data_IF_783785817846
#
_entry.id   IF_783785817846
#
_cell.length_a   1.000
_cell.length_b   1.000
_cell.length_c   1.000
_cell.angle_alpha   90.00
_cell.angle_beta   90.00
_cell.angle_gamma   90.00
#
_symmetry.space_group_name_H-M   'P 1'
#
loop_
_entity.id
_entity.type
_entity.pdbx_description
1 polymer ?
#
# COMPACT_ATOMS: atom_id res chain seq x y z
N UNK A 1 21.18 -3.36 1.90
CA UNK A 1 20.81 -2.79 0.43
C UNK A 1 21.33 -3.75 -0.77
N UNK A 2 20.76 -3.57 -1.62
CA UNK A 2 21.36 -4.55 -2.84
C UNK A 2 21.32 -3.59 -4.25
N UNK A 3 22.39 -3.64 -4.94
CA UNK A 3 22.62 -3.33 -6.67
C UNK A 3 22.10 -3.94 -7.90
N UNK A 4 21.21 -3.16 -8.58
CA UNK A 4 20.96 -4.12 -9.71
C UNK A 4 21.88 -4.16 -11.08
N UNK A 5 21.51 -4.80 -12.31
CA UNK A 5 22.68 -5.07 -12.52
C UNK A 5 22.70 -4.26 -14.07
N UNK A 6 23.18 -3.53 -14.33
CA UNK A 6 23.45 -2.50 -15.57
C UNK A 6 22.93 -2.40 -16.85
N UNK A 7 22.17 -3.11 -17.08
CA UNK A 7 20.86 -3.61 -18.29
C UNK A 7 19.83 -3.59 -17.22
N UNK A 8 19.16 -3.39 -16.56
CA UNK A 8 18.05 -3.15 -15.76
C UNK A 8 17.70 -1.28 -15.98
N UNK A 9 16.81 -1.03 -16.37
CA UNK A 9 16.22 0.42 -16.80
C UNK A 9 15.67 1.37 -16.05
N UNK A 10 14.28 0.32 -15.70
CA UNK A 10 13.99 0.97 -14.31
C UNK A 10 13.62 -0.38 -13.42
N UNK A 11 13.72 0.26 -12.06
CA UNK A 11 13.01 -0.66 -10.63
C UNK A 11 12.11 0.05 -10.10
N UNK A 12 11.15 -0.66 -9.79
CA UNK A 12 9.62 -0.42 -9.29
C UNK A 12 9.60 -1.54 -8.18
N UNK A 13 8.99 -1.14 -6.87
CA UNK A 13 9.56 -1.86 -5.19
C UNK A 13 8.17 -1.49 -5.15
N UNK A 14 7.26 -2.33 -4.36
CA UNK A 14 6.14 -1.90 -3.33
C UNK A 14 6.58 -2.78 -2.32
N UNK A 15 6.64 -1.43 -1.21
CA UNK A 15 7.40 -2.38 0.10
C UNK A 15 5.67 -2.70 1.03
N UNK A 16 6.02 -2.93 2.15
CA UNK A 16 5.10 -3.03 2.64
C UNK A 16 5.81 -2.62 4.48
N UNK A 17 4.87 -1.70 4.94
CA UNK A 17 5.11 -0.67 5.66
C UNK A 17 4.62 -1.48 7.31
N UNK A 18 4.12 -2.22 7.22
CA UNK A 18 3.47 -3.12 8.51
C UNK A 18 4.09 -4.23 8.65
N UNK A 19 4.79 -4.93 7.85
CA UNK A 19 5.46 -6.52 7.94
C UNK A 19 6.70 -5.73 9.06
N UNK A 20 6.71 -6.80 10.19
CA UNK A 20 7.42 -6.69 11.63
C UNK A 20 7.95 -8.05 11.39
N UNK A 21 8.00 -9.04 10.88
CA UNK A 21 9.13 -10.09 11.15
C UNK A 21 9.85 -9.78 10.89
N UNK A 22 11.46 -9.99 11.32
CA UNK A 22 12.66 -9.99 11.48
C UNK A 22 13.28 -10.79 10.32
N UNK A 23 12.71 -11.84 10.08
CA UNK A 23 13.12 -13.08 9.14
C UNK A 23 12.39 -12.27 7.20
N UNK A 24 11.95 -11.52 7.49
CA UNK A 24 11.04 -10.88 6.30
C UNK A 24 11.96 -9.16 6.42
N UNK A 25 13.11 -9.04 6.78
CA UNK A 25 13.89 -7.93 6.64
C UNK A 25 13.75 -7.22 4.88
N UNK A 26 13.90 -6.14 4.72
CA UNK A 26 13.33 -5.75 3.35
C UNK A 26 14.57 -5.69 2.90
N UNK A 27 15.39 -5.65 1.16
CA UNK A 27 16.19 -5.13 1.05
C UNK A 27 16.18 -3.72 -0.11
N UNK A 28 16.33 -3.11 0.12
CA UNK A 28 16.33 -1.38 -0.82
C UNK A 28 17.05 -1.85 -1.91
N UNK A 29 16.73 -1.63 -2.84
CA UNK A 29 17.76 -1.45 -3.95
C UNK A 29 18.39 0.59 -3.74
N UNK A 30 19.67 0.43 -4.04
CA UNK A 30 20.82 1.45 -4.71
C UNK A 30 20.73 1.53 -6.48
N UNK A 31 20.78 2.78 -6.27
CA UNK A 31 21.30 3.13 -8.07
C UNK A 31 22.43 2.82 -8.13
N UNK A 32 23.37 2.81 -8.75
CA UNK A 32 24.45 2.93 -9.67
C UNK A 32 24.50 4.65 -10.02
N UNK A 33 25.68 5.41 -9.80
CA UNK A 33 25.92 6.47 -10.27
C UNK A 33 25.38 6.77 -11.87
N UNK A 34 25.03 8.14 -12.12
CA UNK A 34 24.30 8.11 -13.06
C UNK A 34 23.29 7.09 -14.07
N UNK A 35 22.51 6.49 -13.03
CA UNK A 35 21.44 5.59 -13.56
C UNK A 35 20.26 6.28 -13.04
N UNK A 36 18.89 5.91 -13.43
CA UNK A 36 17.71 5.65 -13.05
C UNK A 36 17.58 5.08 -12.04
N UNK A 37 17.27 6.40 -10.52
CA UNK A 37 17.09 5.90 -9.09
C UNK A 37 15.64 4.59 -8.99
N UNK A 38 16.05 3.71 -8.25
CA UNK A 38 14.53 2.90 -8.08
C UNK A 38 13.88 3.75 -7.39
N UNK A 39 12.08 3.62 -7.82
CA UNK A 39 11.04 3.89 -7.29
C UNK A 39 10.58 2.83 -6.09
N UNK A 40 10.91 2.80 -4.70
CA UNK A 40 10.35 2.43 -3.67
C UNK A 40 9.47 3.34 -2.97
N UNK A 41 8.32 2.14 -2.92
CA UNK A 41 7.33 2.74 -2.40
C UNK A 41 6.61 1.80 -1.38
N UNK A 42 5.99 2.76 -0.02
CA UNK A 42 5.97 2.27 1.38
C UNK A 42 4.41 2.07 0.79
N UNK A 43 3.25 1.04 1.17
CA UNK A 43 2.29 0.56 1.13
C UNK A 43 1.97 -0.11 2.83
N UNK A 44 0.35 0.14 2.52
CA UNK A 44 -0.22 -0.26 3.89
C UNK A 44 -0.55 -1.47 4.50
N UNK A 45 0.06 -2.47 4.96
CA UNK A 45 0.04 -3.71 5.82
C UNK A 45 1.21 -4.54 5.52
N UNK A 46 0.64 -5.72 6.13
CA UNK A 46 2.13 -6.69 5.87
C UNK A 46 2.49 -7.64 4.81
N UNK A 47 3.28 -8.25 4.51
CA UNK A 47 4.03 -8.90 3.42
C UNK A 47 2.66 -9.39 2.27
N UNK A 48 1.51 -9.93 2.84
CA UNK A 48 0.35 -10.11 2.11
C UNK A 48 -0.45 -9.28 1.54
N UNK A 49 -0.17 -8.16 2.37
CA UNK A 49 -1.19 -7.20 2.08
C UNK A 49 -0.65 -6.10 1.04
N UNK A 50 0.70 -6.04 0.48
CA UNK A 50 1.28 -5.75 -0.31
C UNK A 50 1.00 -6.72 -1.43
N UNK A 51 2.10 -8.04 -1.57
CA UNK A 51 2.55 -8.88 -2.61
C UNK A 51 0.86 -9.55 -2.79
N UNK A 52 -0.05 -10.13 -2.15
CA UNK A 52 -1.11 -10.73 -2.40
C UNK A 52 -1.25 -11.77 -1.53
N UNK A 53 -2.08 -13.02 -1.76
CA UNK A 53 -1.78 -14.25 -0.89
C UNK A 53 -2.96 -14.18 0.31
N UNK A 54 -3.12 -13.16 0.99
CA UNK A 54 -3.67 -13.06 2.20
C UNK A 54 -5.17 -12.81 2.09
N UNK A 55 -6.03 -12.89 2.97
CA UNK A 55 -7.43 -12.56 3.29
C UNK A 55 -7.90 -12.01 2.77
N UNK A 56 -7.41 -10.38 2.78
CA UNK A 56 -8.18 -9.34 2.07
C UNK A 56 -7.54 -9.18 0.53
N UNK A 57 -8.22 -9.22 -0.17
CA UNK A 57 -8.22 -9.17 -1.80
C UNK A 57 -7.53 -7.49 -2.36
N UNK A 58 -8.00 -6.84 -1.56
CA UNK A 58 -8.32 -5.17 -1.67
C UNK A 58 -7.02 -4.31 -1.79
N UNK A 59 -6.37 -4.88 -0.43
CA UNK A 59 -5.52 -4.13 0.09
C UNK A 59 -3.71 -4.57 -1.06
N UNK A 60 -3.80 -6.04 -1.63
CA UNK A 60 -3.03 -6.06 -3.03
C UNK A 60 -3.37 -5.25 -4.04
N UNK A 61 -4.56 -4.94 -4.38
CA UNK A 61 -4.62 -4.48 -5.93
C UNK A 61 -4.24 -3.31 -5.58
N UNK A 62 -3.80 -1.90 -4.22
CA UNK A 62 -3.66 -0.84 -3.96
C UNK A 62 -2.05 -0.64 -5.05
N UNK A 63 -0.82 -1.68 -4.47
CA UNK A 63 0.16 -1.70 -5.11
C UNK A 63 0.33 -2.34 -6.07
N UNK A 64 -0.34 -3.32 -6.68
CA UNK A 64 -0.79 -3.77 -7.89
C UNK A 64 -1.06 -2.65 -8.87
N UNK A 65 -2.05 -1.81 -8.97
CA UNK A 65 -2.55 -0.61 -9.60
C UNK A 65 -1.32 0.29 -9.90
N UNK A 66 -0.90 0.47 -8.63
CA UNK A 66 0.36 1.66 -8.81
C UNK A 66 1.38 0.94 -9.82
N UNK A 67 1.68 -0.06 -9.22
CA UNK A 67 2.68 -0.95 -10.60
C UNK A 67 2.62 -0.96 -11.99
N UNK A 68 1.21 -1.09 -11.84
CA UNK A 68 0.72 -1.37 -13.06
C UNK A 68 0.97 0.37 -14.05
N UNK A 69 0.19 1.24 -13.25
CA UNK A 69 0.83 2.74 -13.60
C UNK A 69 2.03 3.07 -13.93
N UNK A 70 3.10 2.41 -13.22
CA UNK A 70 3.94 2.86 -13.75
C UNK A 70 4.70 1.89 -14.69
N UNK A 71 4.15 0.42 -15.26
CA UNK A 71 4.82 -0.12 -16.27
C UNK A 71 4.09 0.38 -17.38
N UNK A 72 3.32 1.04 -17.38
CA UNK A 72 2.20 1.54 -18.63
C UNK A 72 2.54 2.32 -19.98
N UNK A 73 4.01 3.09 -19.53
CA UNK A 73 4.62 3.64 -20.79
C UNK A 73 6.01 2.38 -21.15
N UNK A 74 5.93 1.35 -20.51
CA UNK A 74 7.03 0.22 -20.91
C UNK A 74 6.86 -0.41 -21.89
N UNK A 75 4.87 -1.47 -21.29
CA UNK A 75 5.14 -2.39 -21.89
C UNK A 75 3.52 -1.98 -21.92
N UNK A 76 2.79 -2.47 -23.15
CA UNK A 76 1.26 -2.96 -23.22
C UNK A 76 0.32 -4.05 -22.29
N UNK A 77 -0.27 -3.42 -21.70
CA UNK A 77 -1.41 -4.32 -20.32
C UNK A 77 -3.02 -3.88 -21.13
N UNK A 78 -3.39 -5.11 -20.93
CA UNK A 78 -5.02 -5.16 -20.85
C UNK A 78 -5.24 -5.23 -19.79
N UNK A 79 -5.87 -4.42 -19.55
CA UNK A 79 -6.73 -3.78 -18.00
C UNK A 79 -8.35 -3.48 -18.11
N UNK A 80 -8.87 -4.90 -18.17
CA UNK A 80 -10.25 -4.58 -18.82
C UNK A 80 -11.51 -4.72 -17.59
N UNK A 81 -10.77 -5.25 -16.54
CA UNK A 81 -11.46 -5.91 -15.20
C UNK A 81 -11.63 -5.71 -13.44
N UNK A 82 -10.01 -4.64 -13.62
CA UNK A 82 -9.56 -4.55 -12.19
C UNK A 82 -10.10 -2.99 -11.36
N UNK A 83 -10.63 -3.40 -10.74
CA UNK A 83 -11.54 -2.07 -9.78
C UNK A 83 -10.11 -1.63 -8.71
N UNK A 84 -10.33 -0.07 -8.58
CA UNK A 84 -9.79 0.56 -7.58
C UNK A 84 -10.87 0.40 -6.29
N UNK A 85 -9.70 -0.54 -4.96
CA UNK A 85 -10.66 -0.68 -4.11
C UNK A 85 -11.03 0.60 -3.36
N UNK A 86 -11.85 0.51 -2.34
CA UNK A 86 -12.36 1.02 -1.03
C UNK A 86 -11.01 1.41 -0.34
N UNK A 87 -10.63 2.57 -0.08
CA UNK A 87 -9.22 2.52 0.84
C UNK A 87 -9.75 2.73 2.30
N UNK A 88 -10.91 3.98 2.14
CA UNK A 88 -11.77 4.30 3.18
C UNK A 88 -12.10 3.06 4.38
N UNK A 89 -11.94 1.87 4.10
CA UNK A 89 -12.78 0.75 4.64
C UNK A 89 -11.91 -0.29 5.06
N UNK A 90 -10.51 0.06 4.39
CA UNK A 90 -9.08 -0.96 4.26
C UNK A 90 -9.05 -1.19 5.96
N UNK A 91 -8.81 -2.34 6.36
CA UNK A 91 -7.85 -2.69 7.70
C UNK A 91 -6.33 -3.21 7.50
N UNK A 92 -4.93 -2.99 7.19
CA UNK A 92 -3.85 -2.96 7.17
C UNK A 92 -3.63 -4.20 8.35
N UNK A 93 -3.30 -5.42 7.64
CA UNK A 93 -2.72 -6.16 9.04
C UNK A 93 -1.41 -5.84 9.70
N UNK A 94 -0.66 -6.43 10.42
CA UNK A 94 0.58 -6.73 10.90
C UNK A 94 0.99 -7.97 10.72
N UNK A 95 1.92 -8.58 10.80
CA UNK A 95 2.62 -10.34 9.79
C UNK A 95 1.80 -11.14 11.23
N UNK A 96 1.23 -10.84 12.67
CA UNK A 96 0.76 -11.33 13.37
C UNK A 96 -0.27 -11.61 13.67
N UNK A 97 -1.43 -10.90 12.78
CA UNK A 97 -2.91 -10.76 12.53
C UNK A 97 -3.06 -12.06 12.61
N UNK A 98 -2.79 -13.20 12.36
CA UNK A 98 -3.72 -14.38 12.42
C UNK A 98 -3.07 -15.49 13.28
N UNK A 99 -2.01 -15.05 13.69
CA UNK A 99 -1.24 -15.80 15.04
C UNK A 99 -0.41 -15.18 16.06
N UNK A 100 -0.71 -14.84 17.07
CA UNK A 100 -0.50 -14.47 18.55
C UNK A 100 0.74 -15.06 18.78
N UNK A 101 0.52 -16.12 18.98
CA UNK A 101 2.07 -17.12 19.26
C UNK A 101 3.41 -16.72 18.58
N UNK A 102 3.13 -16.62 16.90
CA UNK A 102 4.32 -16.75 16.37
C UNK A 102 4.86 -14.99 16.86
N UNK A 103 4.55 -14.41 17.32
CA UNK A 103 4.88 -12.62 18.15
C UNK A 103 5.77 -13.33 19.29
N UNK A 104 5.77 -14.12 19.75
CA UNK A 104 6.27 -14.47 20.97
C UNK A 104 7.99 -15.19 20.12
N UNK A 105 7.82 -16.08 19.47
CA UNK A 105 8.66 -16.63 18.95
C UNK A 105 9.60 -15.28 17.83
N UNK A 106 8.91 -15.16 16.98
CA UNK A 106 9.65 -13.72 16.23
C UNK A 106 9.93 -12.83 16.77
N UNK A 107 11.04 -12.55 16.71
CA UNK A 107 11.61 -11.07 17.41
C UNK A 107 10.65 -9.92 16.03
N UNK A 108 9.68 -9.08 17.06
CA UNK A 108 9.19 -7.77 16.34
C UNK A 108 10.00 -6.91 15.69
N UNK A 109 10.13 -6.46 15.34
CA UNK A 109 10.91 -5.35 14.64
C UNK A 109 10.37 -4.36 13.66
N UNK A 110 9.89 -3.34 13.91
CA UNK A 110 9.09 -2.02 13.08
C UNK A 110 10.52 -1.64 11.99
N UNK A 111 9.70 -1.02 11.00
CA UNK A 111 10.58 -0.11 9.89
C UNK A 111 11.38 0.92 10.66
N UNK A 112 11.42 1.56 11.26
CA UNK A 112 11.74 2.81 12.38
C UNK A 112 12.95 1.64 13.25
N UNK A 113 12.73 0.55 13.54
CA UNK A 113 13.47 0.14 14.37
C UNK A 113 14.82 -0.66 13.48
N UNK A 114 14.37 -1.41 12.29
CA UNK A 114 15.24 -2.41 11.56
C UNK A 114 16.07 -0.63 10.72
N UNK A 115 15.46 0.80 11.50
CA UNK A 115 16.34 1.71 10.26
C UNK A 115 16.18 1.91 8.89
N UNK A 116 14.94 0.63 8.56
CA UNK A 116 14.53 0.38 7.07
C UNK A 116 13.83 1.63 6.69
N UNK A 117 12.75 1.99 6.95
CA UNK A 117 12.44 3.37 6.76
C UNK A 117 13.36 4.75 6.76
N UNK A 118 13.31 5.98 5.94
CA UNK A 118 14.40 6.62 6.22
C UNK A 118 12.95 7.93 5.59
N UNK A 119 13.98 9.49 6.25
CA UNK A 119 12.84 10.38 5.84
C UNK A 119 12.83 11.04 4.48
N UNK A 120 13.55 10.27 3.91
CA UNK A 120 13.72 10.53 2.02
C UNK A 120 12.64 9.51 1.35
N UNK A 121 11.96 8.61 2.16
CA UNK A 121 11.69 7.51 1.68
C UNK A 121 10.05 7.84 1.07
N UNK A 122 9.26 7.42 0.16
CA UNK A 122 8.04 7.46 -0.40
C UNK A 122 6.75 6.56 -0.07
N UNK A 123 5.74 6.91 0.81
CA UNK A 123 4.75 6.64 1.09
C UNK A 123 3.48 6.73 0.31
N UNK A 124 2.82 5.71 0.13
CA UNK A 124 1.74 5.83 -0.88
C UNK A 124 0.72 6.82 -0.20
N UNK A 125 -0.55 7.37 -0.82
CA UNK A 125 -1.16 8.30 -0.30
C UNK A 125 -2.52 7.24 0.45
N UNK A 126 -2.13 6.15 -0.44
CA UNK A 126 -3.44 4.87 0.46
C UNK A 126 -3.15 4.82 2.04
N UNK A 127 -2.05 4.90 2.31
CA UNK A 127 -1.18 4.73 3.96
C UNK A 127 -1.80 5.64 4.77
N UNK A 128 -1.93 6.73 4.39
CA UNK A 128 -2.12 8.36 5.14
C UNK A 128 -3.63 7.95 4.95
N UNK A 129 -4.73 7.85 3.95
CA UNK A 129 -6.05 7.63 3.88
C UNK A 129 -6.65 7.03 4.63
N UNK A 130 -6.00 5.56 4.83
CA UNK A 130 -6.07 4.28 5.47
C UNK A 130 -5.78 5.17 7.05
N UNK A 131 -5.13 5.72 7.51
CA UNK A 131 -4.80 5.71 8.81
C UNK A 131 -5.50 6.91 9.42
N UNK A 132 -6.10 7.54 8.55
CA UNK A 132 -6.79 8.80 8.81
C UNK A 132 -8.82 7.97 9.21
N UNK A 133 -8.72 7.30 8.20
CA UNK A 133 -10.39 6.90 8.11
C UNK A 133 -10.38 5.75 9.36
N UNK A 134 -9.31 5.34 10.10
CA UNK A 134 -9.01 4.12 11.32
C UNK A 134 -8.50 4.69 12.38
N UNK A 135 -8.78 6.16 12.87
CA UNK A 135 -8.53 6.63 14.27
C UNK A 135 -9.16 6.29 14.77
N UNK A 136 -8.40 5.49 15.93
CA UNK A 136 -9.89 5.18 16.98
C UNK A 136 -8.94 6.13 18.11
N UNK A 137 -10.11 6.53 18.94
CA UNK A 137 -10.48 6.90 20.32
C UNK A 137 -9.26 6.26 21.13
N UNK A 138 -8.21 6.69 21.79
CA UNK A 138 -7.51 6.16 23.03
C UNK A 138 -7.90 4.78 23.82
N UNK A 139 -8.31 4.35 23.28
CA UNK A 139 -7.74 3.07 24.48
C UNK A 139 -6.29 2.42 24.75
N UNK A 140 -5.76 2.95 25.71
CA UNK A 140 -4.24 2.04 26.13
C UNK A 140 -4.75 1.07 26.08
N UNK A 141 -3.23 0.07 25.51
CA UNK A 141 -3.02 -1.26 25.08
C UNK A 141 -3.43 -1.87 23.35
N UNK A 142 -1.89 -2.24 22.85
CA UNK A 142 -2.29 -2.56 21.71
C UNK A 142 -2.45 -1.96 20.47
N UNK A 143 -1.44 -1.38 20.21
CA UNK A 143 -1.50 -1.22 18.57
C UNK A 143 -0.12 -1.76 17.93
N UNK A 144 0.08 -2.83 17.31
CA UNK A 144 1.41 -3.58 16.89
C UNK A 144 1.58 -3.18 14.89
N UNK A 145 0.44 -1.36 15.14
CA UNK A 145 0.73 -1.03 13.98
C UNK A 145 0.80 0.04 14.12
N UNK A 146 2.30 0.54 12.93
CA UNK A 146 2.75 1.97 13.50
C UNK A 146 1.87 2.99 12.34
N UNK A 147 1.21 3.72 13.16
CA UNK A 147 0.10 4.93 12.45
C UNK A 147 1.19 5.79 11.90
N UNK A 148 1.31 6.29 10.11
CA UNK A 148 1.78 7.26 9.54
C UNK A 148 1.34 8.77 10.40
N UNK A 149 0.37 8.81 10.64
CA UNK A 149 -0.16 10.62 11.07
C UNK A 149 1.16 10.88 12.72
N UNK A 150 1.52 9.62 13.25
CA UNK A 150 2.25 9.89 14.39
C UNK A 150 3.66 9.73 13.77
N UNK A 151 4.02 10.17 12.52
CA UNK A 151 5.44 9.90 12.45
C UNK A 151 5.60 10.91 11.50
N UNK A 152 4.76 11.66 11.78
CA UNK A 152 4.35 13.52 10.44
C UNK A 152 5.88 14.03 11.05
N UNK A 153 6.58 14.46 11.98
CA UNK A 153 7.40 14.58 12.28
C UNK A 153 8.86 13.91 11.92
N UNK A 154 8.81 12.77 11.03
CA UNK A 154 9.72 12.42 9.94
C UNK A 154 9.78 12.83 8.17
N UNK A 155 8.70 13.59 8.30
CA UNK A 155 8.81 14.27 7.19
C UNK A 155 8.53 13.83 5.78
N UNK A 156 8.19 12.31 6.13
CA UNK A 156 8.32 11.20 5.26
C UNK A 156 7.13 12.15 4.09
N UNK A 157 7.66 11.62 2.17
CA UNK A 157 6.93 12.22 1.54
C UNK A 157 6.07 11.26 0.66
N UNK A 158 4.65 11.63 0.79
CA UNK A 158 3.35 11.22 0.22
C UNK A 158 3.45 11.37 -1.59
N UNK A 159 3.43 10.23 -2.15
CA UNK A 159 2.74 9.87 -3.86
C UNK A 159 1.94 10.09 -3.39
N UNK A 160 1.36 10.92 -4.79
CA UNK A 160 -0.38 10.88 -4.78
C UNK A 160 -0.41 10.01 -6.08
N UNK A 161 -1.83 9.19 -6.75
CA UNK A 161 -2.40 7.89 -7.25
C UNK A 161 -1.31 8.71 -8.82
N UNK A 162 -1.11 7.61 -9.25
CA UNK A 162 -0.44 7.43 -10.88
C UNK A 162 -1.77 7.61 -11.59
N UNK A 163 -0.99 7.70 -12.67
CA UNK A 163 -2.83 7.98 -14.18
C UNK A 163 -3.69 6.90 -13.79
N UNK A 164 -3.25 5.82 -14.00
CA UNK A 164 -4.36 4.65 -13.84
C UNK A 164 -4.97 4.28 -12.44
N UNK A 165 -4.11 4.81 -11.42
CA UNK A 165 -5.34 4.55 -10.19
C UNK A 165 -6.11 5.61 -9.77
N UNK A 166 -5.76 6.70 -10.62
CA UNK A 166 -6.50 7.85 -10.65
C UNK A 166 -7.86 7.65 -11.78
N UNK A 167 -7.56 7.17 -12.88
CA UNK A 167 -8.86 6.79 -14.13
C UNK A 167 -9.83 5.57 -13.44
N UNK A 168 -9.11 4.43 -12.66
CA UNK A 168 -9.98 3.59 -12.03
C UNK A 168 -10.39 4.03 -10.90
N UNK A 169 -9.99 4.79 -9.95
CA UNK A 169 -10.55 5.31 -8.97
C UNK A 169 -12.07 6.31 -9.33
N UNK A 170 -11.56 6.98 -10.24
CA UNK A 170 -12.73 7.68 -10.98
C UNK A 170 -14.34 6.74 -11.14
N UNK A 171 -13.65 6.04 -12.28
CA UNK A 171 -14.48 4.93 -12.61
C UNK A 171 -15.47 4.41 -11.70
N UNK A 172 -14.50 3.88 -10.32
CA UNK A 172 -15.29 3.17 -9.29
C UNK A 172 -16.64 4.46 -8.70
N UNK A 173 -16.29 5.66 -8.42
CA UNK A 173 -17.12 6.57 -7.85
C UNK A 173 -18.33 6.79 -8.96
N UNK A 174 -18.17 6.69 -10.39
CA UNK A 174 -19.24 6.50 -11.26
C UNK A 174 -19.92 5.23 -11.15
N UNK A 175 -19.67 4.34 -10.97
CA UNK A 175 -20.79 3.00 -11.01
C UNK A 175 -21.56 3.21 -9.29
N UNK A 176 -20.44 3.46 -8.46
CA UNK A 176 -21.18 3.44 -7.27
C UNK A 176 -22.21 3.81 -7.17
N UNK A 177 -22.30 5.75 -7.72
CA UNK A 177 -23.25 6.99 -7.62
C UNK A 177 -24.31 5.84 -8.73
N UNK A 178 -24.22 5.46 -9.60
CA UNK A 178 -25.05 4.75 -10.86
C UNK A 178 -26.19 3.80 -10.21
N UNK A 179 -25.67 2.70 -9.19
CA UNK A 179 -25.91 1.69 -8.54
C UNK A 179 -26.94 2.33 -7.44
N UNK A 180 -26.23 2.92 -7.23
CA UNK A 180 -27.27 3.96 -5.73
C UNK A 180 -28.37 4.52 -6.33
N UNK A 181 -28.35 5.44 -7.50
CA UNK A 181 -29.25 5.68 -8.13
C UNK A 181 -30.43 4.74 -8.25
N UNK A 182 -30.07 3.53 -9.07
CA UNK A 182 -30.95 2.88 -9.78
C UNK A 182 -31.70 1.69 -8.83
N UNK A 183 -31.10 1.82 -7.49
CA UNK A 183 -31.53 1.06 -6.24
C UNK A 183 -32.47 1.93 -5.86
N UNK A 184 -32.29 3.00 -5.77
CA UNK A 184 -33.55 3.98 -5.13
C UNK A 184 -34.14 4.45 -5.86
N UNK A 185 -34.47 4.38 -7.07
CA UNK A 185 -35.68 4.35 -7.88
C UNK A 185 -37.34 4.20 -7.54
N UNK A 186 -37.56 5.14 -6.62
CA UNK A 186 -39.13 5.01 -6.50
C UNK A 186 -39.67 4.42 -7.66
N UNK A 187 -40.32 2.62 -7.25
CA UNK A 187 -41.45 2.45 -8.68
C UNK A 187 -42.59 2.87 -9.01
N UNK A 188 -42.60 3.64 -10.12
CA UNK A 188 -43.45 4.67 -10.25
C UNK A 188 -45.07 3.34 -10.33
N UNK A 189 -45.81 4.10 -9.54
CA UNK A 189 -47.25 3.25 -9.35
C UNK A 189 -47.99 3.21 -10.91
N UNK A 190 -47.49 2.29 -11.56
CA UNK A 190 -49.10 2.15 -12.38
C UNK A 190 -50.42 2.19 -12.05
#
# INVERSE_FOLDING_TARGET
>A
MSRFPSDVKHVFHALAFHENRMRFQVNLFESPKGRTPPKQIWFPGSHSDVGGGGKNPDLPRISLLWLLGELQPHITIRNSQILYPEVNHLKPSDAYSESGWKRLVDRYETRLDSKALKARDLIHISLTEIDKANIRPRRAAYHSLMNILELDYLGLQTVALNQVERELSRTRLRTTVQYFFESHRIPKRV
#
